data_IF_467897928730
#
_entry.id   IF_467897928730
#
_cell.length_a   1.000
_cell.length_b   1.000
_cell.length_c   1.000
_cell.angle_alpha   90.00
_cell.angle_beta   90.00
_cell.angle_gamma   90.00
#
_symmetry.space_group_name_H-M   'P 1'
#
loop_
_entity.id
_entity.type
_entity.pdbx_description
1 polymer ?
#
# COMPACT_ATOMS: atom_id res chain seq x y z
N UNK A 1 26.97 18.36 -32.92
CA UNK A 1 26.86 18.14 -31.46
C UNK A 1 25.27 18.27 -31.47
N UNK A 2 24.66 16.95 -31.58
CA UNK A 2 24.39 15.66 -30.25
C UNK A 2 23.24 16.47 -29.12
N UNK A 3 22.05 15.70 -28.75
CA UNK A 3 21.37 14.62 -29.58
C UNK A 3 19.83 14.52 -29.61
N UNK A 4 19.97 13.43 -30.01
CA UNK A 4 17.84 13.25 -30.02
C UNK A 4 17.67 13.48 -28.61
N UNK A 5 15.86 13.27 -28.34
CA UNK A 5 15.12 13.48 -27.20
C UNK A 5 14.87 12.28 -26.26
N UNK A 6 14.81 12.41 -24.74
CA UNK A 6 14.44 11.58 -24.04
C UNK A 6 12.81 11.41 -24.09
N UNK A 7 13.24 10.35 -25.20
CA UNK A 7 11.71 8.95 -25.13
C UNK A 7 11.83 8.38 -24.15
N UNK A 8 11.21 9.10 -22.47
CA UNK A 8 11.53 8.40 -21.54
C UNK A 8 10.47 8.21 -21.08
N UNK A 9 9.30 8.33 -21.29
CA UNK A 9 7.76 8.99 -20.98
C UNK A 9 6.84 8.17 -21.70
N UNK A 10 6.81 6.80 -21.85
CA UNK A 10 5.74 6.03 -22.54
C UNK A 10 5.67 4.33 -21.36
N UNK A 11 6.80 4.06 -21.06
CA UNK A 11 7.16 3.02 -20.23
C UNK A 11 5.89 2.90 -19.41
N UNK A 12 5.80 3.94 -18.03
CA UNK A 12 5.38 4.44 -17.23
C UNK A 12 3.83 4.35 -17.46
N UNK A 13 3.09 4.50 -18.56
CA UNK A 13 1.86 4.22 -19.00
C UNK A 13 1.34 3.04 -19.38
N UNK A 14 2.84 2.28 -19.65
CA UNK A 14 2.02 0.51 -19.15
C UNK A 14 2.19 -0.08 -18.02
N UNK A 15 2.48 0.67 -16.84
CA UNK A 15 3.19 -0.23 -16.01
C UNK A 15 1.42 -0.88 -15.13
N UNK A 16 1.03 -2.03 -15.08
CA UNK A 16 -0.01 -2.56 -14.77
C UNK A 16 -0.75 -2.22 -13.37
N UNK A 17 -1.68 -1.20 -13.65
CA UNK A 17 -3.13 -0.81 -12.47
C UNK A 17 -2.98 -1.81 -11.64
N UNK A 18 -3.25 -2.88 -12.07
CA UNK A 18 -3.28 -4.23 -11.14
C UNK A 18 -1.99 -4.74 -11.16
N UNK A 19 -1.32 -5.81 -10.06
CA UNK A 19 -0.65 -6.58 -10.26
C UNK A 19 -1.44 -8.03 -9.23
N UNK A 20 -1.61 -9.45 -9.46
CA UNK A 20 -1.28 -10.40 -8.93
C UNK A 20 -0.36 -10.94 -8.16
N UNK A 21 -0.22 -11.45 -7.12
CA UNK A 21 1.47 -11.37 -6.20
C UNK A 21 1.08 -12.93 -6.02
N UNK A 22 0.05 -13.56 -6.07
CA UNK A 22 0.19 -14.88 -5.53
C UNK A 22 -1.13 -15.54 -5.73
N UNK A 23 -1.34 -17.38 -5.69
CA UNK A 23 -2.70 -17.81 -6.35
C UNK A 23 -2.28 -18.15 -7.66
N UNK A 24 -3.44 -18.42 -8.00
CA UNK A 24 -4.16 -18.88 -9.40
C UNK A 24 -5.33 -18.60 -9.90
N UNK A 25 -6.09 -17.47 -9.60
CA UNK A 25 -7.28 -17.22 -9.51
C UNK A 25 -7.92 -17.47 -11.22
N UNK A 26 -8.88 -18.11 -10.94
CA UNK A 26 -9.64 -18.09 -12.52
C UNK A 26 -10.19 -16.58 -13.14
N UNK A 27 -10.27 -16.75 -14.26
CA UNK A 27 -10.46 -15.73 -15.47
C UNK A 27 -12.59 -15.24 -15.16
N UNK A 28 -13.07 -15.71 -14.78
CA UNK A 28 -14.19 -15.42 -13.98
C UNK A 28 -13.92 -14.55 -12.86
N UNK A 29 -13.08 -14.93 -11.68
CA UNK A 29 -12.68 -14.32 -10.88
C UNK A 29 -11.74 -13.11 -10.80
N UNK A 30 -11.13 -12.86 -11.93
CA UNK A 30 -10.54 -11.83 -12.39
C UNK A 30 -11.50 -10.94 -12.94
N UNK A 31 -12.37 -11.25 -13.81
CA UNK A 31 -13.83 -10.15 -14.24
C UNK A 31 -14.31 -9.86 -13.30
N UNK A 32 -14.81 -10.41 -12.09
CA UNK A 32 -15.43 -10.44 -10.97
C UNK A 32 -15.07 -9.03 -9.88
N UNK A 33 -13.81 -9.57 -9.95
CA UNK A 33 -12.85 -8.69 -9.33
C UNK A 33 -12.79 -7.00 -9.74
N UNK A 34 -12.42 -6.89 -11.22
CA UNK A 34 -12.37 -5.75 -11.89
C UNK A 34 -13.66 -5.48 -12.03
N UNK A 35 -14.90 -5.52 -12.24
CA UNK A 35 -16.59 -5.33 -12.35
C UNK A 35 -16.39 -4.50 -10.70
N UNK A 36 -16.40 -5.19 -9.64
CA UNK A 36 -16.34 -4.48 -8.30
C UNK A 36 -15.21 -3.49 -8.34
N UNK A 37 -14.13 -3.55 -8.65
CA UNK A 37 -13.31 -2.18 -8.73
C UNK A 37 -14.30 -1.21 -9.77
N UNK A 38 -14.55 -1.73 -10.74
CA UNK A 38 -15.09 -0.80 -11.74
C UNK A 38 -16.03 -0.12 -10.76
N UNK A 39 -17.26 -0.69 -10.59
CA UNK A 39 -18.42 -0.10 -9.68
C UNK A 39 -17.95 0.82 -8.75
N UNK A 40 -16.91 0.27 -7.70
CA UNK A 40 -16.53 1.62 -6.32
C UNK A 40 -15.82 3.33 -7.15
N UNK A 41 -15.55 2.65 -8.52
CA UNK A 41 -15.06 3.96 -9.46
C UNK A 41 -15.84 4.84 -9.53
N UNK A 42 -16.71 3.92 -10.07
CA UNK A 42 -17.91 4.78 -10.51
C UNK A 42 -18.81 5.70 -9.34
N UNK A 43 -18.66 5.36 -8.49
CA UNK A 43 -19.69 4.90 -7.06
C UNK A 43 -18.79 6.63 -6.90
N UNK A 44 -17.94 6.60 -6.25
CA UNK A 44 -16.53 7.62 -6.03
C UNK A 44 -15.97 8.91 -6.84
N UNK A 45 -16.25 8.49 -8.53
CA UNK A 45 -16.57 9.96 -9.63
C UNK A 45 -18.33 10.27 -9.32
N UNK A 46 -19.45 9.66 -8.92
CA UNK A 46 -20.38 9.83 -9.01
C UNK A 46 -20.85 10.55 -7.53
N UNK A 47 -19.97 10.55 -6.70
CA UNK A 47 -20.12 10.96 -5.40
C UNK A 47 -19.61 12.72 -5.02
N UNK A 48 -19.17 12.84 -6.20
CA UNK A 48 -17.99 13.96 -6.34
C UNK A 48 -16.29 13.64 -5.13
N UNK A 49 -15.79 14.27 -6.01
CA UNK A 49 -14.25 14.44 -4.97
C UNK A 49 -14.78 15.18 -3.53
N UNK A 50 -14.86 14.27 -3.05
CA UNK A 50 -14.75 14.42 -1.89
C UNK A 50 -13.50 14.41 -1.42
N UNK A 51 -12.61 15.39 -0.51
CA UNK A 51 -11.12 15.26 -0.91
C UNK A 51 -10.94 14.31 0.49
N UNK A 52 -10.40 13.27 -0.25
CA UNK A 52 -9.92 12.01 0.73
C UNK A 52 -8.70 12.76 1.64
N UNK A 53 -8.50 13.20 2.84
CA UNK A 53 -7.47 13.36 3.44
C UNK A 53 -6.62 12.28 2.92
N UNK A 54 -5.10 12.20 2.54
CA UNK A 54 -4.36 11.43 2.61
C UNK A 54 -4.37 10.53 3.64
N UNK A 55 -4.65 8.97 3.27
CA UNK A 55 -4.48 7.71 3.87
C UNK A 55 -3.52 8.16 5.41
N UNK A 56 -4.05 7.91 6.62
CA UNK A 56 -2.91 7.78 7.71
C UNK A 56 -2.27 6.86 7.20
N UNK A 57 -0.58 7.01 7.20
CA UNK A 57 0.08 6.13 7.24
C UNK A 57 0.04 5.69 8.74
N UNK A 58 -0.33 4.98 8.88
CA UNK A 58 -0.49 3.88 9.93
C UNK A 58 0.99 2.88 10.93
N UNK A 59 1.42 2.65 9.06
CA UNK A 59 3.23 2.05 9.38
C UNK A 59 4.62 3.50 10.11
N UNK A 60 4.21 4.86 9.63
CA UNK A 60 4.69 5.71 9.55
C UNK A 60 4.62 6.06 11.14
N UNK A 61 3.39 6.30 11.12
CA UNK A 61 2.91 6.59 12.43
C UNK A 61 3.67 5.85 13.35
N UNK A 62 3.54 4.29 13.35
CA UNK A 62 4.03 3.48 14.17
C UNK A 62 5.47 3.19 14.04
N UNK A 63 6.45 4.01 13.09
CA UNK A 63 7.89 4.00 13.16
C UNK A 63 8.37 5.10 14.03
N UNK A 64 7.66 6.66 13.93
CA UNK A 64 8.08 7.81 15.36
C UNK A 64 8.44 7.28 16.49
N UNK A 65 7.94 6.05 17.30
CA UNK A 65 8.39 5.51 18.67
C UNK A 65 9.37 4.62 18.28
N UNK A 66 10.61 4.49 18.58
CA UNK A 66 11.23 3.81 18.74
C UNK A 66 10.94 2.56 20.27
N UNK A 67 10.95 1.53 19.54
CA UNK A 67 11.01 0.29 20.76
C UNK A 67 12.30 0.47 21.64
N UNK A 68 11.79 0.45 22.63
CA UNK A 68 12.97 0.92 23.97
C UNK A 68 14.35 -0.62 23.65
N UNK A 69 15.23 -0.56 23.96
CA UNK A 69 15.87 -1.99 23.61
C UNK A 69 16.07 -3.39 24.34
N UNK A 70 15.56 -3.95 23.38
CA UNK A 70 15.28 -5.39 24.36
C UNK A 70 16.59 -6.43 24.48
N UNK A 71 17.17 -5.99 25.62
CA UNK A 71 18.87 -6.91 25.50
C UNK A 71 18.33 -8.62 25.70
N UNK A 72 18.88 -9.44 25.52
CA UNK A 72 18.39 -11.14 25.10
C UNK A 72 19.01 -11.05 26.83
N UNK A 73 18.17 -11.76 27.27
CA UNK A 73 18.10 -12.50 28.73
C UNK A 73 17.23 -13.04 29.45
N UNK A 74 17.44 -14.36 30.07
CA UNK A 74 16.13 -14.59 31.08
C UNK A 74 15.73 -13.60 31.21
N UNK A 75 13.70 -13.48 30.98
CA UNK A 75 12.98 -13.14 31.11
C UNK A 75 12.66 -11.76 30.49
N UNK A 76 13.51 -11.55 29.20
CA UNK A 76 13.39 -10.57 28.79
C UNK A 76 11.96 -10.16 27.66
N UNK A 77 11.44 -11.77 27.30
CA UNK A 77 10.24 -11.83 27.03
C UNK A 77 9.43 -11.15 27.45
N UNK A 78 8.91 -11.65 28.83
CA UNK A 78 8.19 -11.42 30.05
C UNK A 78 8.07 -9.71 30.19
N UNK A 79 9.48 -9.41 30.28
CA UNK A 79 9.28 -7.38 30.63
C UNK A 79 9.04 -6.81 29.37
N UNK A 80 8.67 -7.36 27.72
CA UNK A 80 8.49 -7.02 26.46
C UNK A 80 6.77 -6.04 27.26
N UNK A 81 5.71 -7.13 27.90
CA UNK A 81 4.96 -7.16 28.25
C UNK A 81 4.17 -6.14 28.60
N UNK A 82 4.98 -5.31 29.52
CA UNK A 82 5.05 -3.69 30.11
C UNK A 82 5.12 -2.55 29.35
N UNK A 83 6.02 -2.93 28.51
CA UNK A 83 6.57 -1.43 27.06
C UNK A 83 5.27 -1.34 25.85
N UNK A 84 3.85 -1.48 25.68
CA UNK A 84 2.93 -1.08 25.38
C UNK A 84 2.36 0.09 26.44
N UNK A 85 2.56 1.50 26.13
CA UNK A 85 2.29 2.46 27.63
C UNK A 85 3.51 3.41 27.05
N UNK A 86 3.29 4.04 26.12
CA UNK A 86 3.74 6.28 26.09
C UNK A 86 3.24 6.62 25.15
#
# INVERSE_FOLDING_TARGET
MTGAEPAETTMDALAPVVRIVAGSPTDEELAATQAVIAAVLAEQAAAGAARVLPPVDHWSHAARAPRAIVYPGAGAWSASRGQRGC
#
